data_IF_544560486613
#
_entry.id   IF_544560486613
#
_cell.length_a   1.000
_cell.length_b   1.000
_cell.length_c   1.000
_cell.angle_alpha   90.00
_cell.angle_beta   90.00
_cell.angle_gamma   90.00
#
_symmetry.space_group_name_H-M   'P 1'
#
loop_
_entity.id
_entity.type
_entity.pdbx_description
1 polymer ?
#
# COMPACT_ATOMS: atom_id res chain seq x y z
N UNK A 1 -3.16 16.25 -11.30
CA UNK A 1 -1.94 16.37 -9.87
C UNK A 1 -1.86 15.02 -9.04
N UNK A 2 -0.60 14.43 -9.21
CA UNK A 2 -0.92 12.93 -8.91
C UNK A 2 -1.46 12.72 -7.70
N UNK A 3 -2.05 11.73 -6.97
CA UNK A 3 -2.33 10.97 -5.46
C UNK A 3 -1.19 10.68 -5.01
N UNK A 4 0.32 11.43 -5.21
CA UNK A 4 1.37 11.09 -4.91
C UNK A 4 1.20 11.68 -3.29
N UNK A 5 1.07 12.27 -2.37
CA UNK A 5 0.55 12.50 -1.34
C UNK A 5 0.19 11.91 -0.41
N UNK A 6 -1.47 11.74 -1.34
CA UNK A 6 -2.79 10.84 -0.63
C UNK A 6 -1.85 8.87 -0.46
N UNK A 7 -1.39 8.81 -1.37
CA UNK A 7 -0.59 7.52 -1.67
C UNK A 7 0.49 7.05 -0.61
N UNK A 8 0.91 8.33 -0.62
CA UNK A 8 2.45 8.03 0.84
C UNK A 8 1.62 8.42 2.54
N UNK A 9 0.84 9.05 2.67
CA UNK A 9 -0.01 9.56 3.61
C UNK A 9 -0.72 8.08 4.28
N UNK A 10 -1.32 7.53 2.75
CA UNK A 10 -2.19 6.14 2.77
C UNK A 10 -1.04 4.85 3.93
N UNK A 11 0.49 4.67 3.07
CA UNK A 11 1.10 3.94 3.97
C UNK A 11 1.56 4.26 4.87
N UNK A 12 2.15 5.27 5.29
CA UNK A 12 2.10 6.07 6.92
C UNK A 12 1.10 5.38 7.96
N UNK A 13 -0.01 5.67 7.29
CA UNK A 13 -1.29 4.96 8.23
C UNK A 13 -1.35 3.44 8.54
N UNK A 14 -0.97 3.07 7.10
CA UNK A 14 -0.78 1.98 7.36
C UNK A 14 -0.14 1.02 8.24
N UNK A 15 1.31 1.37 8.10
CA UNK A 15 2.29 1.20 9.17
C UNK A 15 2.09 1.58 10.09
N UNK A 16 1.27 2.29 10.55
CA UNK A 16 0.89 2.81 12.24
C UNK A 16 0.14 1.58 12.68
N UNK A 17 -0.80 1.47 11.71
CA UNK A 17 -2.24 0.52 11.98
C UNK A 17 -1.49 -0.90 12.39
N UNK A 18 -0.31 -1.15 11.22
CA UNK A 18 0.04 -2.66 11.49
C UNK A 18 0.71 -2.66 12.30
N UNK A 19 1.82 -1.66 13.55
CA UNK A 19 2.63 -1.52 14.44
C UNK A 19 2.07 -1.43 15.55
N UNK A 20 0.77 -0.76 15.47
CA UNK A 20 -0.51 -0.32 16.89
C UNK A 20 -0.95 -2.07 17.03
N UNK A 21 -1.19 -2.90 15.89
CA UNK A 21 -2.45 -3.86 15.73
C UNK A 21 -3.59 -2.90 15.93
N UNK A 22 -4.26 -2.10 15.45
CA UNK A 22 -5.18 -0.75 15.64
C UNK A 22 -5.73 -0.45 14.12
N UNK A 23 -6.91 -1.22 13.95
CA UNK A 23 -7.29 -1.25 12.44
C UNK A 23 -9.04 -0.48 12.99
N UNK A 24 -9.12 0.32 13.57
CA UNK A 24 -10.28 1.32 14.54
C UNK A 24 -10.39 2.40 13.56
N UNK A 25 -11.90 2.72 13.51
CA UNK A 25 -12.01 3.56 12.68
C UNK A 25 -11.70 5.39 13.44
N UNK A 26 -11.25 5.26 14.87
CA UNK A 26 -10.79 6.06 15.59
C UNK A 26 -9.35 6.53 15.03
N UNK A 27 -8.33 5.49 14.97
CA UNK A 27 -7.37 6.30 13.93
C UNK A 27 -7.12 6.84 12.88
N UNK A 28 -7.92 6.52 12.06
CA UNK A 28 -8.05 6.96 10.73
C UNK A 28 -8.80 8.49 11.12
N UNK A 29 -9.74 8.86 11.62
CA UNK A 29 -10.20 9.90 12.07
C UNK A 29 -9.03 10.77 12.86
N UNK A 30 -8.45 10.33 13.41
CA UNK A 30 -7.47 11.35 14.32
C UNK A 30 -6.90 11.51 13.53
N UNK A 31 -5.96 10.79 12.19
CA UNK A 31 -4.92 10.59 11.49
C UNK A 31 -5.23 12.04 10.39
N UNK A 32 -6.92 11.94 9.76
CA UNK A 32 -7.38 12.84 9.27
C UNK A 32 -7.17 14.06 10.05
N UNK A 33 -7.84 14.32 11.05
CA UNK A 33 -8.11 15.14 12.13
C UNK A 33 -6.47 16.40 11.97
N UNK A 34 -5.10 15.16 12.33
CA UNK A 34 -4.46 15.71 13.05
C UNK A 34 -3.09 16.47 11.67
N UNK A 35 -4.13 15.99 10.45
CA UNK A 35 -3.53 17.01 9.21
C UNK A 35 -3.92 17.40 8.23
N UNK A 36 -2.99 18.26 7.14
CA UNK A 36 -4.33 18.92 6.63
C UNK A 36 -4.01 18.08 5.19
N UNK A 37 -5.28 17.92 4.91
CA UNK A 37 -5.34 17.03 3.17
C UNK A 37 -6.97 18.11 2.64
N UNK A 38 -6.44 17.97 1.09
CA UNK A 38 -7.59 18.32 0.02
C UNK A 38 -8.86 17.34 0.14
N UNK A 39 -9.83 17.70 -0.12
CA UNK A 39 -10.76 16.71 -0.18
C UNK A 39 -10.82 15.47 -1.08
N UNK A 40 -10.11 15.90 -2.13
CA UNK A 40 -9.94 14.53 -2.81
C UNK A 40 -8.68 13.67 -2.45
N UNK A 41 -8.09 13.94 -1.28
CA UNK A 41 -6.89 13.49 -1.30
C UNK A 41 -7.47 12.82 -0.14
N UNK A 42 -8.03 13.17 0.99
CA UNK A 42 -9.22 13.16 2.72
C UNK A 42 -9.72 11.49 1.70
N UNK A 43 -10.92 11.85 0.73
CA UNK A 43 -11.48 11.10 -0.15
C UNK A 43 -10.44 9.57 -0.45
N UNK A 44 -9.36 10.18 -1.37
CA UNK A 44 -8.69 8.71 -1.62
C UNK A 44 -8.65 7.79 -0.33
N UNK A 45 -7.74 8.66 0.60
CA UNK A 45 -7.10 8.43 2.29
C UNK A 45 -8.17 7.42 2.43
N UNK A 46 -9.19 7.53 2.83
CA UNK A 46 -10.43 6.94 3.71
C UNK A 46 -10.94 5.57 2.41
N UNK A 47 -11.14 5.78 1.07
CA UNK A 47 -11.47 4.27 0.62
C UNK A 47 -10.14 3.73 0.37
N UNK A 48 -9.27 4.17 0.24
CA UNK A 48 -7.73 2.97 0.02
C UNK A 48 -7.85 2.20 1.75
N UNK A 49 -7.69 3.18 2.93
CA UNK A 49 -7.82 2.35 4.00
C UNK A 49 -8.95 1.17 4.32
N UNK A 50 -10.16 1.84 4.20
CA UNK A 50 -11.25 1.06 3.96
C UNK A 50 -10.97 0.25 3.72
N UNK A 51 -10.88 0.11 1.95
CA UNK A 51 -10.68 -1.15 0.91
C UNK A 51 -9.73 -2.00 1.20
N UNK A 52 -8.75 -1.93 1.97
CA UNK A 52 -7.58 -2.63 2.28
C UNK A 52 -8.32 -3.40 3.79
N UNK A 53 -8.65 -2.55 4.65
CA UNK A 53 -9.66 -3.03 5.84
C UNK A 53 -9.77 -4.39 5.71
N UNK A 54 -11.09 -4.47 4.73
CA UNK A 54 -11.97 -4.58 4.18
C UNK A 54 -11.72 -6.74 3.83
N UNK A 55 -10.58 -6.34 2.70
CA UNK A 55 -9.82 -7.18 1.72
C UNK A 55 -8.72 -7.31 2.60
N UNK A 56 -8.21 -7.07 4.01
CA UNK A 56 -6.77 -7.83 4.32
C UNK A 56 -6.33 -8.98 3.67
N UNK A 57 -7.17 -10.30 4.83
CA UNK A 57 -6.66 -11.25 3.93
C UNK A 57 -6.32 -11.42 2.69
N UNK A 58 -7.47 -10.99 1.56
CA UNK A 58 -7.06 -11.13 0.28
C UNK A 58 -5.90 -10.77 -0.02
N UNK A 59 -5.10 -9.34 0.35
CA UNK A 59 -4.53 -8.46 -0.04
C UNK A 59 -3.48 -9.35 0.56
N UNK A 60 -3.40 -9.59 1.37
CA UNK A 60 -2.25 -10.10 2.06
C UNK A 60 -2.12 -11.70 1.21
N UNK A 61 -2.75 -12.36 1.02
CA UNK A 61 -2.95 -13.42 0.44
C UNK A 61 -2.25 -13.56 -0.99
N UNK A 62 -2.45 -12.74 -1.40
CA UNK A 62 -1.95 -12.26 -3.17
C UNK A 62 -0.45 -11.80 -2.66
N UNK A 63 -0.44 -11.02 -1.90
CA UNK A 63 1.24 -10.65 -1.65
C UNK A 63 2.17 -12.17 -1.66
N UNK A 64 1.57 -13.05 -0.53
CA UNK A 64 2.71 -14.03 -0.07
C UNK A 64 2.56 -15.07 -1.42
N UNK A 65 1.90 -14.94 -2.31
CA UNK A 65 1.79 -15.82 -3.71
C UNK A 65 3.10 -15.06 -4.22
N UNK A 66 3.59 -14.07 -4.33
CA UNK A 66 4.56 -13.33 -4.87
C UNK A 66 5.96 -12.92 -3.88
N UNK A 67 5.75 -13.29 -2.90
CA UNK A 67 7.47 -13.07 -1.76
C UNK A 67 7.35 -14.58 -1.76
N UNK A 68 8.10 -15.50 -2.71
CA UNK A 68 8.36 -17.00 -2.37
C UNK A 68 9.72 -16.65 -1.43
N UNK A 69 9.68 -18.18 -0.54
CA UNK A 69 10.51 -17.66 0.17
C UNK A 69 10.60 -16.99 1.60
N UNK A 70 9.39 -16.40 1.73
CA UNK A 70 9.38 -15.49 2.65
C UNK A 70 8.09 -15.76 3.26
N UNK A 71 7.76 -15.54 4.44
CA UNK A 71 6.36 -15.06 5.28
C UNK A 71 6.26 -13.62 5.29
N UNK A 72 4.89 -13.67 4.94
CA UNK A 72 4.44 -11.92 4.76
C UNK A 72 4.92 -11.40 6.26
N UNK A 73 4.46 -12.02 7.40
CA UNK A 73 5.09 -11.39 8.89
C UNK A 73 6.70 -10.89 9.07
N UNK A 74 7.14 -11.68 8.09
CA UNK A 74 8.52 -11.33 8.30
C UNK A 74 9.13 -9.91 7.48
N UNK A 75 8.10 -9.62 6.53
CA UNK A 75 8.58 -7.85 5.98
C UNK A 75 8.84 -7.26 6.81
N UNK A 76 9.55 -5.70 6.47
CA UNK A 76 9.39 -5.00 7.14
C UNK A 76 8.25 -4.28 7.10
N UNK A 77 7.27 -3.86 8.37
CA UNK A 77 6.19 -2.81 8.01
C UNK A 77 5.68 -2.29 7.22
N UNK A 78 7.21 -1.20 7.07
CA UNK A 78 6.70 -0.33 5.79
C UNK A 78 6.66 -0.91 4.57
N UNK A 79 7.73 -1.85 4.19
CA UNK A 79 7.72 -2.75 2.43
C UNK A 79 6.23 -3.67 2.85
N UNK A 80 5.32 -3.84 3.87
CA UNK A 80 4.41 -4.63 3.97
C UNK A 80 3.24 -4.09 3.27
N UNK A 81 3.19 -2.48 4.51
CA UNK A 81 2.33 -1.29 4.15
C UNK A 81 2.34 -0.58 2.19
N UNK A 82 3.56 -0.93 1.99
CA UNK A 82 3.91 -0.18 0.27
C UNK A 82 3.35 -1.30 -0.52
N UNK A 83 3.17 -2.98 -0.16
CA UNK A 83 3.10 -3.63 -0.74
C UNK A 83 1.40 -3.81 -0.82
N UNK A 84 0.51 -3.75 0.35
CA UNK A 84 -0.73 -3.32 0.56
C UNK A 84 -1.40 -2.35 -0.39
N UNK A 85 -0.79 -1.17 -0.56
CA UNK A 85 -1.47 -0.21 -1.06
C UNK A 85 -1.22 -0.25 -2.57
N UNK A 86 -0.06 -0.76 -3.39
CA UNK A 86 0.17 -1.10 -4.23
C UNK A 86 -0.94 -2.67 -4.63
N UNK A 87 -0.55 -3.20 -3.88
CA UNK A 87 -1.71 -4.75 -4.24
C UNK A 87 -3.18 -4.28 -4.23
N UNK A 88 -3.82 -2.95 -3.55
CA UNK A 88 -5.10 -2.70 -3.18
C UNK A 88 -4.93 -1.56 -4.95
N UNK A 89 -4.20 -0.95 -5.01
CA UNK A 89 -4.72 -0.02 -6.55
C UNK A 89 -4.47 -1.18 -7.41
N UNK A 90 -3.73 -2.05 -7.60
CA UNK A 90 -3.39 -2.93 -8.84
C UNK A 90 -4.82 -3.64 -8.87
N UNK A 91 -5.50 -4.14 -8.07
CA UNK A 91 -6.74 -4.96 -7.65
C UNK A 91 -8.23 -4.21 -7.81
N UNK A 92 -8.47 -3.06 -6.94
CA UNK A 92 -9.56 -2.47 -6.63
C UNK A 92 -9.69 -0.85 -7.63
N UNK A 93 -8.60 -0.01 -7.99
CA UNK A 93 -8.33 0.69 -8.85
C UNK A 93 -8.08 0.72 -10.16
N UNK A 94 -9.22 0.71 -10.77
CA UNK A 94 -8.84 0.55 -12.51
C UNK A 94 -8.97 2.05 -13.51
N UNK A 95 -9.63 3.03 -12.61
CA UNK A 95 -8.62 4.18 -12.50
C UNK A 95 -7.58 4.90 -12.57
N UNK A 96 -6.32 4.20 -11.55
CA UNK A 96 -5.40 4.23 -11.74
C UNK A 96 -4.30 2.91 -13.01
N UNK A 97 -3.45 4.03 -13.61
CA UNK A 97 -2.33 3.03 -14.45
C UNK A 97 -1.89 2.25 -13.57
N UNK A 98 -1.63 0.44 -14.30
CA UNK A 98 -0.66 -0.54 -13.65
C UNK A 98 0.49 0.36 -13.42
N UNK A 99 1.52 0.91 -14.30
CA UNK A 99 2.78 1.32 -14.19
C UNK A 99 3.10 2.62 -13.46
N UNK A 100 2.03 3.16 -13.23
CA UNK A 100 1.55 4.80 -12.13
C UNK A 100 2.03 4.17 -10.60
N UNK A 101 0.97 2.98 -10.27
CA UNK A 101 0.87 2.10 -9.22
C UNK A 101 2.53 1.47 -8.71
N UNK A 102 3.15 0.91 -9.75
CA UNK A 102 4.33 0.45 -9.68
C UNK A 102 5.54 1.42 -9.22
N UNK A 103 5.59 2.34 -10.27
CA UNK A 103 6.66 3.37 -10.05
C UNK A 103 6.04 4.22 -8.57
N UNK A 104 4.77 4.72 -8.20
CA UNK A 104 4.80 5.01 -6.97
C UNK A 104 5.60 4.52 -5.44
N UNK A 105 4.85 3.05 -5.56
CA UNK A 105 5.31 2.09 -4.91
C UNK A 105 6.67 1.63 -4.63
N UNK A 106 7.47 1.94 -5.84
CA UNK A 106 8.92 2.38 -5.58
C UNK A 106 9.98 3.56 -5.19
N UNK A 107 9.31 4.69 -5.25
CA UNK A 107 9.86 5.82 -5.14
C UNK A 107 9.35 5.80 -3.34
N UNK A 108 8.22 5.54 -2.61
CA UNK A 108 7.94 5.57 -1.60
C UNK A 108 8.59 4.61 -0.64
N UNK A 109 9.11 3.26 -1.51
CA UNK A 109 9.95 2.05 -0.77
C UNK A 109 11.55 3.03 -0.70
N UNK A 110 12.08 3.97 -1.47
CA UNK A 110 13.40 4.32 -1.76
C UNK A 110 13.16 5.78 -0.90
N UNK A 111 12.00 6.58 -0.29
CA UNK A 111 11.76 7.11 0.86
C UNK A 111 12.07 6.98 2.01
N UNK A 112 11.36 5.28 2.50
CA UNK A 112 10.89 5.46 3.77
C UNK A 112 11.90 3.80 3.93
N UNK A 113 12.46 3.03 3.03
CA UNK A 113 12.95 1.86 3.11
C UNK A 113 14.58 1.71 2.74
N UNK A 114 14.84 0.57 2.06
CA UNK A 114 16.53 0.22 1.24
C UNK A 114 16.44 -0.03 0.16
N UNK A 115 17.33 0.46 -1.05
CA UNK A 115 17.74 -0.06 -1.77
C UNK A 115 16.99 -1.25 -2.27
N UNK A 116 17.56 -2.57 -1.45
CA UNK A 116 17.11 -3.51 -1.22
C UNK A 116 15.66 -3.85 -1.69
N UNK A 117 15.07 -3.29 -0.47
CA UNK A 117 13.01 -3.37 -0.51
C UNK A 117 13.03 -2.62 -1.60
N UNK A 118 13.61 -1.87 -2.32
CA UNK A 118 13.16 -0.98 -3.41
C UNK A 118 12.85 -2.16 -4.95
N UNK A 119 14.49 -2.81 -4.85
CA UNK A 119 14.22 -3.60 -5.98
C UNK A 119 13.33 -5.39 -5.85
N UNK A 120 13.47 -5.38 -4.19
CA UNK A 120 12.20 -6.43 -3.51
C UNK A 120 10.79 -6.18 -4.32
N UNK A 121 10.37 -5.13 -3.87
CA UNK A 121 9.17 -4.14 -4.28
C UNK A 121 8.75 -4.31 -5.82
N UNK A 122 9.88 -4.01 -6.66
CA UNK A 122 9.54 -4.38 -8.31
C UNK A 122 9.48 -5.55 -8.36
N UNK A 123 10.28 -6.26 -7.88
CA UNK A 123 10.33 -7.62 -8.93
C UNK A 123 8.54 -8.61 -7.91
N UNK A 124 8.42 -8.26 -6.71
CA UNK A 124 7.22 -8.72 -6.65
C UNK A 124 5.69 -8.21 -7.26
N UNK A 125 6.32 -7.08 -7.70
CA UNK A 125 5.18 -6.70 -8.31
C UNK A 125 4.55 -6.64 -9.81
N UNK A 126 5.64 -6.65 -10.71
CA UNK A 126 6.30 -7.12 -11.88
C UNK A 126 5.37 -8.43 -12.01
N UNK A 127 5.89 -9.44 -11.02
CA UNK A 127 5.51 -10.73 -10.91
C UNK A 127 4.03 -11.00 -10.87
N UNK A 128 3.55 -10.20 -9.91
CA UNK A 128 2.06 -9.73 -9.95
C UNK A 128 1.39 -9.64 -10.95
N UNK A 129 1.95 -8.50 -11.90
CA UNK A 129 0.76 -7.72 -12.84
C UNK A 129 1.09 -9.02 -13.98
N UNK A 130 2.04 -9.68 -14.44
CA UNK A 130 2.19 -10.90 -15.29
C UNK A 130 1.66 -12.07 -15.14
N UNK A 131 1.20 -12.12 -14.53
CA UNK A 131 0.57 -13.34 -14.05
C UNK A 131 -1.15 -12.48 -14.13
N UNK A 132 -1.01 -11.40 -13.80
CA UNK A 132 -2.54 -10.97 -13.95
C UNK A 132 -3.29 -11.02 -15.47
N UNK A 133 -2.03 -10.49 -16.39
CA UNK A 133 -2.56 -10.58 -17.86
C UNK A 133 -2.22 -11.76 -18.26
N UNK A 134 -1.93 -12.90 -17.95
CA UNK A 134 -2.40 -14.46 -18.23
C UNK A 134 -3.89 -15.08 -17.94
#
# INVERSE_FOLDING_TARGET
MGRKLAREETMKLLFQMEMNNDYSDDIVELYIDENEFTHDEEEYIRDAVETIKINLNDIDESIQKYIKGWKIHRLAKVDLSVLRIAVYELTYRKDIPMEVTINEAIEICKKYSTDESSKFINGVLGSFVRKKDE
#
